data_IF_749240085385
#
_entry.id   IF_749240085385
#
_cell.length_a   1.000
_cell.length_b   1.000
_cell.length_c   1.000
_cell.angle_alpha   90.00
_cell.angle_beta   90.00
_cell.angle_gamma   90.00
#
_symmetry.space_group_name_H-M   'P 1'
#
loop_
_entity.id
_entity.type
_entity.pdbx_description
1 polymer ?
#
# COMPACT_ATOMS: atom_id res chain seq x y z
N UNK A 1 -6.73 -33.69 -0.50
CA UNK A 1 -6.84 -32.94 0.98
C UNK A 1 -7.36 -33.73 2.10
N UNK A 2 -8.68 -34.30 1.87
CA UNK A 2 -9.09 -34.91 2.51
C UNK A 2 -8.52 -36.31 3.47
N UNK A 3 -7.99 -37.04 2.69
CA UNK A 3 -7.37 -38.43 2.80
C UNK A 3 -6.03 -37.51 4.06
N UNK A 4 -5.52 -37.06 4.18
CA UNK A 4 -4.28 -36.49 4.99
C UNK A 4 -5.07 -35.53 6.17
N UNK A 5 -6.24 -35.23 6.20
CA UNK A 5 -6.50 -33.99 7.01
C UNK A 5 -5.65 -32.58 6.77
N UNK A 6 -5.85 -31.89 5.76
CA UNK A 6 -5.33 -31.24 5.22
C UNK A 6 -6.03 -30.18 5.15
N UNK A 7 -5.53 -28.65 5.49
CA UNK A 7 -7.09 -27.76 4.98
C UNK A 7 -6.07 -26.32 4.68
N UNK A 8 -6.56 -25.62 3.68
CA UNK A 8 -6.00 -24.03 3.36
C UNK A 8 -6.15 -23.50 4.42
N UNK A 9 -5.24 -22.40 5.07
CA UNK A 9 -5.62 -21.77 6.36
C UNK A 9 -4.89 -20.29 5.49
N UNK A 10 -5.73 -19.09 6.15
CA UNK A 10 -4.96 -17.91 5.56
C UNK A 10 -4.96 -16.92 7.02
N UNK A 11 -3.96 -16.27 6.92
CA UNK A 11 -3.46 -15.76 7.84
C UNK A 11 -4.59 -14.30 8.06
N UNK A 12 -5.38 -13.95 9.47
CA UNK A 12 -6.66 -13.35 9.70
C UNK A 12 -5.81 -11.95 10.14
N UNK A 13 -6.38 -10.99 9.62
CA UNK A 13 -6.13 -9.32 9.63
C UNK A 13 -7.28 -8.74 11.13
N UNK A 14 -6.96 -8.25 11.68
CA UNK A 14 -7.56 -7.28 12.82
C UNK A 14 -8.00 -6.10 12.09
N UNK A 15 -9.03 -5.53 11.59
CA UNK A 15 -10.06 -4.05 11.28
C UNK A 15 -9.90 -3.37 12.09
N UNK A 16 -9.43 -1.92 12.31
CA UNK A 16 -8.94 -0.98 13.02
C UNK A 16 -10.64 -0.68 13.46
N UNK A 17 -11.14 -0.55 14.47
CA UNK A 17 -12.42 0.18 14.67
C UNK A 17 -12.17 2.07 14.56
N UNK A 18 -13.23 2.05 13.96
CA UNK A 18 -13.62 3.70 13.26
C UNK A 18 -14.03 4.76 14.96
N UNK A 19 -13.23 5.61 14.79
CA UNK A 19 -13.34 6.63 15.87
C UNK A 19 -15.22 6.53 15.68
N UNK A 20 -15.40 7.29 16.57
CA UNK A 20 -17.56 7.91 17.12
C UNK A 20 -18.04 8.83 15.80
N UNK A 21 -16.96 9.83 15.96
CA UNK A 21 -17.00 10.99 15.13
C UNK A 21 -16.87 11.00 13.12
N UNK A 22 -16.59 9.99 13.01
CA UNK A 22 -15.69 9.50 11.68
C UNK A 22 -16.69 10.27 10.52
N UNK A 23 -17.71 9.79 10.76
CA UNK A 23 -19.10 9.91 9.78
C UNK A 23 -19.14 11.91 9.53
N UNK A 24 -18.97 12.19 10.65
CA UNK A 24 -19.04 13.98 10.82
C UNK A 24 -18.02 14.34 10.41
N UNK A 25 -17.02 14.25 10.87
CA UNK A 25 -15.21 15.05 10.36
C UNK A 25 -15.06 14.59 8.80
N UNK A 26 -15.52 13.08 8.59
CA UNK A 26 -15.44 13.09 6.89
C UNK A 26 -16.97 13.88 6.36
N UNK A 27 -18.15 14.37 6.77
CA UNK A 27 -18.83 15.12 6.19
C UNK A 27 -18.30 16.49 5.89
N UNK A 28 -17.66 17.15 7.29
CA UNK A 28 -17.80 18.70 7.23
C UNK A 28 -16.34 18.59 6.18
N UNK A 29 -15.28 17.29 6.30
CA UNK A 29 -13.89 17.57 5.11
C UNK A 29 -14.49 17.54 3.99
N UNK A 30 -15.17 17.07 3.35
CA UNK A 30 -15.79 17.08 2.27
C UNK A 30 -16.56 17.90 1.30
N UNK A 31 -17.58 18.76 2.51
CA UNK A 31 -18.22 19.97 2.55
C UNK A 31 -17.25 21.09 2.09
N UNK A 32 -15.73 21.48 2.60
CA UNK A 32 -15.06 22.33 2.82
C UNK A 32 -14.45 22.02 1.77
N UNK A 33 -13.70 21.01 1.36
CA UNK A 33 -12.86 20.70 -0.11
C UNK A 33 -14.09 21.27 -1.31
N UNK A 34 -14.81 20.55 -1.06
CA UNK A 34 -16.03 21.13 -2.19
C UNK A 34 -16.54 22.75 -2.32
N UNK A 35 -16.45 23.28 -1.28
CA UNK A 35 -17.08 24.62 -0.90
C UNK A 35 -15.71 25.31 -1.70
N UNK A 36 -14.21 24.99 -1.41
CA UNK A 36 -12.95 25.52 -1.95
C UNK A 36 -12.68 25.65 -3.20
N UNK A 37 -13.38 23.89 -3.95
CA UNK A 37 -12.84 23.47 -5.64
C UNK A 37 -14.15 24.96 -6.29
N UNK A 38 -15.33 25.10 -5.71
CA UNK A 38 -16.21 25.93 -6.41
C UNK A 38 -15.47 27.76 -6.22
N UNK A 39 -15.57 27.72 -4.96
CA UNK A 39 -14.99 28.97 -4.78
C UNK A 39 -13.78 29.57 -5.66
N UNK A 40 -12.72 28.96 -5.85
CA UNK A 40 -11.82 29.35 -6.51
C UNK A 40 -11.64 28.36 -8.18
N UNK A 41 -12.60 28.03 -8.40
CA UNK A 41 -12.90 27.62 -9.94
C UNK A 41 -11.26 26.46 -10.24
N UNK A 42 -10.54 25.82 -9.35
CA UNK A 42 -9.51 25.12 -9.79
C UNK A 42 -9.58 24.48 -10.88
N UNK A 43 -8.74 24.00 -12.04
CA UNK A 43 -9.00 23.56 -12.75
C UNK A 43 -8.74 21.93 -12.26
N UNK A 44 -9.48 20.72 -13.04
CA UNK A 44 -8.78 19.26 -12.58
C UNK A 44 -7.69 19.31 -12.76
N UNK A 45 -6.73 19.73 -13.62
CA UNK A 45 -5.06 19.45 -13.84
C UNK A 45 -4.25 19.82 -12.43
N UNK A 46 -5.14 20.51 -11.54
CA UNK A 46 -4.28 20.77 -10.62
C UNK A 46 -4.89 20.69 -9.11
N UNK A 47 -5.79 19.63 -9.17
CA UNK A 47 -6.21 18.26 -8.00
C UNK A 47 -5.42 17.07 -8.49
N UNK A 48 -4.40 16.68 -7.62
CA UNK A 48 -4.26 15.41 -7.37
C UNK A 48 -4.39 15.00 -5.92
N UNK A 49 -4.37 13.79 -5.92
CA UNK A 49 -5.15 12.90 -4.92
C UNK A 49 -3.29 12.18 -4.54
N UNK A 50 -2.54 12.14 -3.62
CA UNK A 50 -1.50 11.46 -4.03
C UNK A 50 -1.09 10.31 -2.45
N UNK A 51 -0.74 8.85 -2.45
CA UNK A 51 -0.60 8.04 -1.41
C UNK A 51 0.47 7.53 -1.33
N UNK A 52 1.31 7.11 -0.23
CA UNK A 52 2.66 6.28 -0.04
C UNK A 52 2.07 4.59 0.40
N UNK A 53 2.40 4.38 -0.75
CA UNK A 53 1.77 2.32 -0.29
C UNK A 53 3.65 1.75 -0.24
N UNK A 54 3.26 1.08 1.25
CA UNK A 54 4.67 0.17 1.43
C UNK A 54 4.33 -1.54 0.42
N UNK A 55 5.40 -1.35 -0.65
CA UNK A 55 5.46 -2.72 -1.14
C UNK A 55 6.71 -2.99 -0.67
N UNK A 56 6.40 -4.64 -0.60
CA UNK A 56 7.26 -5.87 -0.17
C UNK A 56 7.96 -6.11 -1.06
N UNK A 57 9.65 -6.59 -1.74
CA UNK A 57 10.46 -6.87 -2.06
C UNK A 57 9.96 -8.72 -2.15
N UNK A 58 9.51 -9.19 -1.16
CA UNK A 58 9.16 -10.80 -1.17
C UNK A 58 7.76 -10.70 -1.47
N UNK A 59 6.95 -11.40 -1.71
CA UNK A 59 5.68 -11.49 -1.68
C UNK A 59 5.33 -12.95 -0.84
N UNK A 60 4.97 -13.44 0.03
CA UNK A 60 5.09 -14.57 0.65
C UNK A 60 3.62 -14.68 0.20
N UNK A 61 3.09 -15.89 0.32
CA UNK A 61 2.16 -16.80 0.26
C UNK A 61 1.08 -16.66 1.46
N UNK A 62 -0.26 -16.22 1.45
CA UNK A 62 -1.25 -15.41 2.65
C UNK A 62 -1.86 -16.91 2.63
N UNK A 63 -1.60 -17.90 2.13
CA UNK A 63 -2.32 -19.45 2.29
C UNK A 63 -1.29 -20.41 2.34
N UNK A 64 -1.40 -21.36 3.33
CA UNK A 64 -0.50 -22.15 4.05
C UNK A 64 -1.54 -23.84 4.12
N UNK A 65 -0.98 -24.88 3.57
CA UNK A 65 -1.58 -26.60 3.33
C UNK A 65 -1.10 -26.63 5.17
N UNK A 66 -2.45 -26.54 6.11
CA UNK A 66 -1.80 -27.25 7.64
C UNK A 66 -2.74 -28.33 7.54
N UNK A 67 -2.31 -29.48 8.86
CA UNK A 67 -3.76 -30.10 9.33
C UNK A 67 -4.24 -29.85 10.12
N UNK A 68 -5.39 -30.30 9.68
CA UNK A 68 -6.52 -29.61 10.24
C UNK A 68 -6.76 -30.03 11.92
N UNK A 69 -7.13 -28.85 12.57
CA UNK A 69 -7.23 -28.80 14.21
C UNK A 69 -5.34 -28.14 14.81
N UNK A 70 -4.50 -28.16 14.15
CA UNK A 70 -3.58 -27.44 14.46
C UNK A 70 -4.02 -25.79 14.69
N UNK A 71 -3.01 -25.78 16.31
CA UNK A 71 -3.31 -24.64 17.09
C UNK A 71 -2.96 -22.95 16.41
N UNK A 72 -2.07 -23.74 15.95
CA UNK A 72 -0.92 -22.46 15.07
C UNK A 72 -0.81 -22.47 13.73
N UNK A 73 -1.06 -21.63 12.56
CA UNK A 73 -0.17 -21.81 11.41
C UNK A 73 0.54 -21.05 11.29
N UNK A 74 2.30 -21.82 10.83
CA UNK A 74 3.28 -20.40 10.56
C UNK A 74 3.33 -20.88 8.92
N UNK A 75 3.94 -20.05 8.09
CA UNK A 75 3.79 -19.32 6.78
C UNK A 75 5.54 -19.74 6.81
N UNK A 76 6.12 -20.18 6.20
CA UNK A 76 7.27 -20.55 5.89
C UNK A 76 8.26 -19.51 4.89
N UNK A 77 8.97 -18.22 5.91
CA UNK A 77 9.41 -17.27 5.44
C UNK A 77 10.94 -17.05 4.75
N UNK A 78 11.40 -16.24 3.71
CA UNK A 78 12.67 -15.95 3.33
C UNK A 78 13.35 -15.88 4.66
N UNK A 79 12.74 -15.26 5.27
CA UNK A 79 13.14 -14.22 6.29
C UNK A 79 13.57 -12.66 6.30
N UNK A 80 13.07 -12.09 4.90
CA UNK A 80 13.03 -11.33 3.97
C UNK A 80 11.63 -10.27 4.30
N UNK A 81 10.74 -11.34 4.66
CA UNK A 81 9.33 -10.48 4.68
C UNK A 81 9.11 -9.18 5.25
N UNK A 82 10.39 -8.78 6.11
CA UNK A 82 9.52 -7.05 6.47
C UNK A 82 10.92 -6.31 5.42
N UNK A 83 11.05 -6.95 4.14
CA UNK A 83 11.90 -6.09 3.54
C UNK A 83 11.32 -5.67 2.61
N UNK A 84 10.98 -4.31 2.72
CA UNK A 84 10.11 -3.23 1.70
C UNK A 84 10.64 -2.04 1.19
N UNK A 85 10.21 -1.48 0.12
CA UNK A 85 10.46 -0.21 -0.38
C UNK A 85 8.65 0.60 -0.34
N UNK A 86 8.91 1.90 -0.67
CA UNK A 86 7.77 2.61 -0.50
C UNK A 86 7.63 3.36 -2.19
N UNK A 87 6.54 3.26 -2.15
CA UNK A 87 6.27 4.16 -3.71
C UNK A 87 5.16 4.63 -3.44
N UNK A 88 4.96 6.19 -4.09
CA UNK A 88 4.32 7.37 -3.94
C UNK A 88 3.50 7.50 -5.28
N UNK A 89 2.57 7.05 -5.40
CA UNK A 89 1.10 7.32 -6.76
C UNK A 89 0.71 8.47 -6.70
N UNK A 90 0.66 9.19 -7.41
CA UNK A 90 -0.64 10.62 -7.38
C UNK A 90 -0.95 10.24 -8.89
N UNK A 91 -2.50 10.27 -8.83
CA UNK A 91 -3.55 10.42 -9.64
C UNK A 91 -3.71 11.75 -9.66
N UNK A 92 -4.01 12.59 -10.42
CA UNK A 92 -4.99 14.28 -10.90
C UNK A 92 -6.42 13.99 -10.92
N UNK A 93 -7.49 14.63 -10.90
CA UNK A 93 -8.83 14.92 -11.61
C UNK A 93 -8.95 14.91 -12.58
N UNK A 94 -8.32 15.29 -13.89
CA UNK A 94 -8.58 14.96 -14.85
C UNK A 94 -8.24 14.04 -15.52
N UNK A 95 -7.71 12.60 -15.18
CA UNK A 95 -7.61 11.68 -15.17
C UNK A 95 -6.07 11.60 -15.34
N UNK A 96 -5.27 12.02 -15.68
CA UNK A 96 -3.50 12.16 -15.91
C UNK A 96 -3.13 11.18 -14.23
N UNK A 97 -1.82 10.35 -14.94
CA UNK A 97 -1.26 9.37 -13.96
C UNK A 97 0.11 10.58 -13.71
N UNK A 98 0.44 10.91 -12.89
CA UNK A 98 2.09 11.36 -12.61
C UNK A 98 3.15 10.05 -12.44
N UNK A 99 4.07 10.72 -12.75
CA UNK A 99 5.00 9.42 -12.62
C UNK A 99 5.55 8.85 -11.25
N UNK A 100 5.62 7.37 -11.28
CA UNK A 100 5.53 6.90 -9.71
C UNK A 100 7.20 7.49 -9.08
N UNK A 101 6.96 7.23 -7.91
CA UNK A 101 8.42 7.40 -6.88
C UNK A 101 8.55 5.95 -6.24
N UNK A 102 9.94 5.39 -6.70
CA UNK A 102 10.02 4.47 -5.57
C UNK A 102 11.12 4.85 -4.81
N UNK A 103 11.10 4.50 -3.58
CA UNK A 103 12.03 4.92 -2.48
C UNK A 103 12.01 4.34 -1.79
N UNK A 104 13.90 3.79 -2.01
CA UNK A 104 14.19 2.68 -1.17
C UNK A 104 14.43 2.81 -0.06
N UNK A 105 14.48 2.30 1.31
CA UNK A 105 15.47 2.55 2.30
C UNK A 105 17.15 2.65 2.40
N UNK A 106 17.38 1.73 1.49
CA UNK A 106 19.18 1.32 1.00
C UNK A 106 19.96 2.68 0.82
N UNK A 107 20.86 2.78 1.30
CA UNK A 107 22.05 3.98 0.59
C UNK A 107 21.90 3.78 -0.67
N UNK A 108 22.58 2.48 -1.27
CA UNK A 108 22.53 2.27 -2.60
C UNK A 108 21.50 1.65 -3.44
N UNK A 109 20.99 2.26 -4.18
CA UNK A 109 19.86 1.90 -5.07
C UNK A 109 20.12 0.77 -6.31
N UNK A 110 19.30 -1.22 -6.30
CA UNK A 110 19.49 -1.92 -7.00
C UNK A 110 19.85 -1.03 -8.12
N UNK A 111 21.01 -1.49 -9.06
CA UNK A 111 21.54 -1.38 -10.18
C UNK A 111 20.63 -2.68 -11.18
N UNK A 112 19.20 -2.32 -11.45
CA UNK A 112 18.48 -2.88 -12.17
C UNK A 112 17.68 -1.79 -13.50
N UNK A 113 17.12 -2.12 -14.17
CA UNK A 113 17.01 -1.58 -15.42
C UNK A 113 15.47 -1.67 -15.28
N UNK A 114 15.09 0.00 -14.60
CA UNK A 114 13.80 0.52 -13.69
C UNK A 114 13.04 0.79 -15.04
N UNK A 115 11.41 0.70 -15.15
CA UNK A 115 10.63 1.19 -16.29
C UNK A 115 10.58 2.66 -16.86
N UNK A 116 10.77 3.13 -17.63
CA UNK A 116 11.11 4.53 -18.17
C UNK A 116 9.54 5.43 -17.07
N UNK A 117 9.87 6.65 -16.94
CA UNK A 117 9.25 7.27 -16.64
C UNK A 117 9.02 6.98 -14.52
N UNK A 118 9.73 6.09 -14.05
CA UNK A 118 9.78 5.97 -12.94
C UNK A 118 10.88 6.61 -12.09
N UNK A 119 10.71 7.80 -10.88
CA UNK A 119 11.58 8.14 -10.40
C UNK A 119 11.70 7.23 -9.41
N UNK A 120 13.40 7.03 -9.07
CA UNK A 120 14.17 6.60 -8.23
C UNK A 120 14.43 7.40 -6.97
N UNK A 121 14.51 7.40 -5.75
CA UNK A 121 14.45 7.60 -4.98
C UNK A 121 15.81 6.74 -3.69
N UNK A 122 16.50 7.26 -3.04
CA UNK A 122 17.36 6.11 -2.14
C UNK A 122 17.52 7.67 -0.66
N UNK A 123 17.52 6.77 0.40
CA UNK A 123 18.13 8.03 1.61
C UNK A 123 19.59 7.79 1.45
N UNK A 124 20.16 8.91 1.38
CA UNK A 124 21.63 9.16 1.25
C UNK A 124 22.58 9.22 2.90
N UNK A 125 21.45 9.08 3.69
CA UNK A 125 22.13 8.95 4.97
C UNK A 125 21.84 7.27 5.53
N UNK A 126 21.09 6.33 5.09
CA UNK A 126 21.07 5.38 5.28
C UNK A 126 19.71 5.16 7.00
#
# INVERSE_FOLDING_TARGET
MSRHNLVNRRKTTVAQRLPNDYIEQQTQFLSYVLFRRKEHEYPLSLIANMDETSMAFNLTSYTTIEHRGTKSVSILSTGHERSNFTVVLAYMANGEKLPPVIIFKLVNVPREDFPDGVIIRANPKG
#
